data_IF_241475984097
#
_entry.id   IF_241475984097
#
_cell.length_a   1.000
_cell.length_b   1.000
_cell.length_c   1.000
_cell.angle_alpha   90.00
_cell.angle_beta   90.00
_cell.angle_gamma   90.00
#
_symmetry.space_group_name_H-M   'P 1'
#
loop_
_entity.id
_entity.type
_entity.pdbx_description
1 polymer ?
#
# COMPACT_ATOMS: atom_id res chain seq x y z
N UNK A 1 21.92 -11.23 -5.37
CA UNK A 1 20.55 -10.96 -5.28
C UNK A 1 20.26 -9.61 -4.80
N UNK A 2 19.40 -8.70 -4.70
CA UNK A 2 18.92 -7.54 -4.59
C UNK A 2 18.81 -7.56 -2.76
N UNK A 3 18.69 -7.02 -2.06
CA UNK A 3 18.93 -7.24 -0.78
C UNK A 3 17.40 -6.58 -0.69
N UNK A 4 16.02 -6.95 -0.17
CA UNK A 4 14.70 -6.49 -0.03
C UNK A 4 15.19 -5.62 1.12
N UNK A 5 14.75 -4.11 1.36
CA UNK A 5 14.64 -3.20 2.39
C UNK A 5 14.04 -3.79 3.38
N UNK A 6 13.67 -3.30 4.66
CA UNK A 6 12.92 -4.01 5.58
C UNK A 6 11.42 -3.16 5.00
N UNK A 7 11.34 -1.91 4.35
CA UNK A 7 10.60 -0.84 4.16
C UNK A 7 9.51 -1.79 2.66
N UNK A 8 10.69 -1.94 2.01
CA UNK A 8 10.01 -2.81 0.47
C UNK A 8 9.35 -4.07 1.23
N UNK A 9 9.91 -4.88 1.73
CA UNK A 9 8.94 -5.95 2.79
C UNK A 9 7.37 -5.54 3.16
N UNK A 10 7.73 -4.62 3.89
CA UNK A 10 6.51 -3.80 4.63
C UNK A 10 5.17 -3.06 3.65
N UNK A 11 5.81 -2.48 2.53
CA UNK A 11 5.24 -2.21 1.51
C UNK A 11 4.30 -3.15 0.84
N UNK A 12 5.04 -4.43 0.60
CA UNK A 12 4.75 -5.49 -0.34
C UNK A 12 3.50 -6.29 0.55
N UNK A 13 3.54 -6.21 2.27
CA UNK A 13 3.18 -6.67 3.08
C UNK A 13 1.28 -6.00 2.93
N UNK A 14 1.86 -4.33 3.16
CA UNK A 14 0.73 -3.58 2.85
C UNK A 14 0.01 -4.27 1.59
N UNK A 15 0.39 -4.05 0.27
CA UNK A 15 -0.63 -4.36 -1.01
C UNK A 15 -0.92 -5.64 0.01
N UNK A 16 -0.22 -6.64 0.06
CA UNK A 16 -1.08 -8.22 -0.06
C UNK A 16 -2.41 -7.78 1.40
N UNK A 17 -2.05 -7.43 2.13
CA UNK A 17 -3.49 -6.95 3.18
C UNK A 17 -4.23 -5.89 2.67
N UNK A 18 -4.11 -5.21 1.75
CA UNK A 18 -5.27 -4.25 0.96
C UNK A 18 -6.26 -5.07 0.08
N UNK A 19 -5.61 -6.17 -0.78
CA UNK A 19 -6.33 -7.05 -1.30
C UNK A 19 -7.85 -8.01 -0.19
N UNK A 20 -7.40 -8.38 0.43
CA UNK A 20 -8.46 -9.38 1.49
C UNK A 20 -9.87 -7.98 2.05
N UNK A 21 -8.81 -6.83 2.11
CA UNK A 21 -9.71 -5.86 2.97
C UNK A 21 -10.95 -5.23 1.91
N UNK A 22 -10.02 -4.94 0.48
CA UNK A 22 -11.04 -4.18 0.21
C UNK A 22 -11.95 -5.53 -0.50
N UNK A 23 -11.47 -6.97 -0.99
CA UNK A 23 -12.52 -7.85 -1.27
C UNK A 23 -13.86 -7.72 0.03
N UNK A 24 -13.53 -7.64 1.59
CA UNK A 24 -14.45 -7.86 2.47
C UNK A 24 -14.98 -6.19 2.16
N UNK A 25 -14.80 -5.11 1.77
CA UNK A 25 -15.52 -4.12 2.33
C UNK A 25 -16.29 -4.30 0.80
N UNK A 26 -16.02 -4.47 -0.34
CA UNK A 26 -16.63 -5.12 -1.45
C UNK A 26 -18.40 -5.81 -1.36
N UNK A 27 -17.85 -6.77 -0.70
CA UNK A 27 -19.18 -7.45 0.05
C UNK A 27 -19.95 -6.81 0.77
N UNK A 28 -19.36 -6.44 1.72
CA UNK A 28 -20.11 -5.27 3.14
C UNK A 28 -20.54 -3.70 2.35
N UNK A 29 -20.25 -3.90 1.10
CA UNK A 29 -20.91 -2.10 0.45
C UNK A 29 -22.14 -3.02 -0.38
N UNK A 30 -22.57 -4.29 -0.89
CA UNK A 30 -23.92 -4.99 -0.96
C UNK A 30 -24.65 -4.79 -0.10
N UNK A 31 -24.59 -4.55 1.31
CA UNK A 31 -25.45 -4.78 2.40
C UNK A 31 -26.29 -3.21 2.47
N UNK A 32 -24.98 -2.61 2.05
CA UNK A 32 -25.66 -1.18 2.80
C UNK A 32 -26.66 -0.24 1.17
N UNK A 33 -27.59 0.79 1.90
CA UNK A 33 -28.40 0.98 0.96
C UNK A 33 -28.07 2.57 1.20
N UNK A 34 -27.47 3.14 0.18
CA UNK A 34 -27.05 4.86 -0.19
C UNK A 34 -26.16 4.68 -0.55
N UNK A 35 -25.46 5.99 -0.72
CA UNK A 35 -24.23 6.26 -0.71
C UNK A 35 -22.64 5.70 0.51
N UNK A 36 -22.23 5.44 0.51
CA UNK A 36 -21.13 4.78 1.46
C UNK A 36 -19.81 5.75 1.16
N UNK A 37 -19.48 6.50 2.42
CA UNK A 37 -18.73 7.52 2.73
C UNK A 37 -17.35 6.26 3.43
N UNK A 38 -16.01 6.10 2.12
CA UNK A 38 -15.24 5.54 2.92
C UNK A 38 -13.91 6.25 3.57
N UNK A 39 -14.34 6.23 5.00
CA UNK A 39 -13.61 6.99 6.13
C UNK A 39 -12.24 6.29 5.89
N UNK A 40 -11.96 5.10 5.72
CA UNK A 40 -10.83 4.18 5.35
C UNK A 40 -10.19 4.42 4.39
N UNK A 41 -10.20 4.95 3.51
CA UNK A 41 -9.28 5.45 2.38
C UNK A 41 -8.59 6.97 2.72
N UNK A 42 -9.43 7.74 4.03
CA UNK A 42 -8.45 8.84 4.63
C UNK A 42 -7.06 8.46 4.78
N UNK A 43 -6.64 7.18 5.78
CA UNK A 43 -5.88 6.59 6.52
C UNK A 43 -4.97 5.81 5.26
N UNK A 44 -5.71 4.92 4.37
CA UNK A 44 -4.58 3.94 3.79
C UNK A 44 -3.95 4.58 2.36
N UNK A 45 -4.58 5.60 1.95
CA UNK A 45 -3.84 6.06 0.84
C UNK A 45 -2.76 6.72 1.11
N UNK A 46 -2.60 7.61 2.23
CA UNK A 46 -1.52 8.59 2.57
C UNK A 46 -0.78 8.11 3.10
N UNK A 47 -0.65 6.47 3.97
CA UNK A 47 0.40 5.36 3.97
C UNK A 47 0.42 4.76 3.07
N UNK A 48 -0.10 3.98 1.94
CA UNK A 48 0.37 3.36 1.06
C UNK A 48 1.55 4.21 0.29
N UNK A 49 1.14 5.87 -0.37
CA UNK A 49 1.65 6.82 -0.70
C UNK A 49 3.33 7.16 -0.35
N UNK A 50 3.66 7.18 0.85
CA UNK A 50 4.27 7.13 1.63
C UNK A 50 5.40 6.18 1.57
N UNK A 51 4.89 4.94 2.07
CA UNK A 51 5.54 3.73 1.76
C UNK A 51 6.23 3.58 0.02
N UNK A 52 5.18 3.29 -0.95
CA UNK A 52 5.80 3.20 -2.02
C UNK A 52 6.69 4.30 -2.36
N UNK A 53 6.45 5.42 -2.25
CA UNK A 53 7.49 6.59 -2.54
C UNK A 53 8.76 5.99 -2.09
N UNK A 54 8.73 6.18 -0.49
CA UNK A 54 9.88 5.30 -0.10
C UNK A 54 10.70 4.27 -0.49
N UNK A 55 9.80 3.48 -1.00
CA UNK A 55 10.43 1.88 -1.49
C UNK A 55 10.47 2.33 -3.36
N UNK A 56 10.47 3.15 -3.91
CA UNK A 56 10.85 3.76 -4.96
C UNK A 56 11.93 4.59 -5.04
N UNK A 57 11.89 5.72 -4.37
CA UNK A 57 13.17 6.14 -4.02
C UNK A 57 14.39 5.69 -3.34
N UNK A 58 14.23 4.50 -2.45
CA UNK A 58 15.50 3.82 -2.49
C UNK A 58 16.00 3.14 -3.02
N UNK A 59 14.65 2.29 -4.35
CA UNK A 59 15.56 1.50 -6.07
C UNK A 59 16.24 2.64 -6.23
N UNK A 60 15.92 4.33 -6.21
CA UNK A 60 16.33 4.81 -7.25
C UNK A 60 18.00 5.38 -6.50
N UNK A 61 18.29 5.71 -5.26
CA UNK A 61 19.28 5.80 -4.57
C UNK A 61 20.46 4.91 -4.76
N UNK A 62 19.68 3.57 -4.27
CA UNK A 62 20.88 2.22 -4.33
C UNK A 62 21.39 2.28 -6.05
N UNK A 63 20.93 2.97 -6.90
CA UNK A 63 21.74 2.68 -8.11
C UNK A 63 22.39 3.45 -8.37
N UNK A 64 22.55 4.96 -7.83
CA UNK A 64 23.65 5.76 -7.59
C UNK A 64 24.83 5.57 -6.78
N UNK A 65 24.73 5.25 -5.62
CA UNK A 65 25.90 4.29 -5.01
C UNK A 65 26.86 3.18 -5.34
N UNK A 66 25.99 2.61 -6.36
CA UNK A 66 26.54 1.35 -7.69
C UNK A 66 27.69 2.13 -8.78
N UNK A 67 27.37 3.20 -9.12
CA UNK A 67 28.30 3.51 -10.13
C UNK A 67 29.52 4.58 -9.67
#
# INVERSE_FOLDING_TARGET
>A
MRKITKIQLVTILLAIAWIPWELYIREWSKTQVGGIIRIDLLFIYPIMLVMVTLSVFQLFRKKKNEV
#
